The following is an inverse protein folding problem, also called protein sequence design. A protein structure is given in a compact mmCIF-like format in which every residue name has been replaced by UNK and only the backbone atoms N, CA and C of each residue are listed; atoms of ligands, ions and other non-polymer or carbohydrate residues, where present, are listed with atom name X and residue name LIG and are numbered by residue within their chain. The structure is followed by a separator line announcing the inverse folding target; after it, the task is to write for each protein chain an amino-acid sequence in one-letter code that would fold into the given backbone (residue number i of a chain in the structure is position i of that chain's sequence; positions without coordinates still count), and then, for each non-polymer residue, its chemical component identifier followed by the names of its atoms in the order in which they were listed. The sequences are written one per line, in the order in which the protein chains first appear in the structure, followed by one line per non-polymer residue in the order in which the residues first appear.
data_IF_761850026109
#
_entry.id   IF_761850026109
#
_cell.length_a   1.000
_cell.length_b   1.000
_cell.length_c   1.000
_cell.angle_alpha   90.00
_cell.angle_beta   90.00
_cell.angle_gamma   90.00
#
_symmetry.space_group_name_H-M   'P 1'
#
loop_
_entity.id
_entity.type
_entity.pdbx_description
1 polymer ?
#
# COMPACT_ATOMS: atom_id res chain seq x y z
N UNK A 1 -11.64 9.17 25.47
CA UNK A 1 -10.64 9.24 25.11
C UNK A 1 -9.65 10.22 23.99
N UNK A 2 -8.74 10.39 24.60
CA UNK A 2 -7.94 11.56 24.04
C UNK A 2 -6.29 11.26 23.39
N UNK A 3 -6.10 12.02 22.59
CA UNK A 3 -4.80 11.72 22.54
C UNK A 3 -3.66 12.49 22.13
N UNK A 4 -2.83 12.74 23.26
CA UNK A 4 -2.10 14.22 23.08
C UNK A 4 -0.82 14.19 21.95
N UNK A 5 -0.74 15.50 21.56
CA UNK A 5 0.83 16.03 20.72
C UNK A 5 1.74 16.04 21.72
N UNK A 6 2.57 15.99 21.45
CA UNK A 6 3.96 16.15 22.19
C UNK A 6 5.35 16.77 20.99
N UNK A 7 5.88 17.31 21.20
CA UNK A 7 7.26 17.67 20.57
C UNK A 7 8.65 17.18 21.29
N UNK A 8 9.20 17.32 19.94
CA UNK A 8 10.76 16.85 20.09
C UNK A 8 11.59 18.16 19.28
N UNK A 9 12.66 18.50 19.61
CA UNK A 9 13.77 19.18 18.71
C UNK A 9 14.13 18.00 18.23
N UNK A 10 14.07 18.74 16.51
CA UNK A 10 14.50 18.01 15.22
C UNK A 10 16.09 17.39 15.07
N UNK A 11 16.57 16.53 14.62
CA UNK A 11 18.16 16.19 15.07
C UNK A 11 19.06 17.17 13.72
N UNK A 12 17.88 17.65 12.96
CA UNK A 12 18.68 19.05 12.27
C UNK A 12 19.17 19.95 12.96
N UNK A 13 19.12 19.95 14.21
CA UNK A 13 18.98 21.11 14.99
C UNK A 13 18.52 22.13 14.99
N UNK A 14 17.69 22.61 14.21
CA UNK A 14 16.54 23.24 14.15
C UNK A 14 14.97 22.84 13.54
N UNK A 15 14.58 23.37 14.15
CA UNK A 15 12.83 22.73 14.38
C UNK A 15 12.14 21.95 15.36
N UNK A 16 10.75 21.73 15.38
CA UNK A 16 10.61 21.24 16.72
C UNK A 16 10.18 19.82 15.34
N UNK A 17 9.66 18.18 15.92
CA UNK A 17 9.19 17.12 15.35
C UNK A 17 7.76 17.24 16.08
N UNK A 18 6.50 16.92 15.58
CA UNK A 18 5.37 16.59 16.09
C UNK A 18 5.09 15.54 16.60
N UNK A 19 4.90 14.98 17.41
CA UNK A 19 4.25 13.10 17.72
C UNK A 19 2.86 13.11 18.56
N UNK A 20 2.34 11.77 18.45
CA UNK A 20 1.04 11.51 19.40
C UNK A 20 1.85 10.89 20.12
N UNK A 21 1.21 10.71 21.26
CA UNK A 21 1.56 9.98 22.54
C UNK A 21 0.32 8.78 22.02
N UNK A 22 0.67 8.10 22.05
CA UNK A 22 -0.10 6.53 22.37
C UNK A 22 -0.55 6.59 23.86
N UNK A 23 -1.88 6.51 24.16
CA UNK A 23 -2.74 6.48 25.39
C UNK A 23 -2.96 5.00 26.07
N UNK A 24 -2.29 3.85 25.16
CA UNK A 24 -2.74 3.12 25.73
C UNK A 24 -0.72 2.26 26.12
N UNK A 25 0.01 2.83 24.94
CA UNK A 25 1.60 2.51 25.19
C UNK A 25 2.33 3.25 25.72
N UNK A 26 2.20 4.81 25.36
CA UNK A 26 2.39 6.09 26.10
C UNK A 26 3.77 5.75 25.19
N UNK A 27 3.84 5.36 24.00
CA UNK A 27 5.09 5.20 22.98
C UNK A 27 4.19 6.72 21.92
N UNK A 28 5.86 7.43 21.75
CA UNK A 28 5.16 8.42 20.55
C UNK A 28 5.70 8.12 19.32
N UNK A 29 4.50 8.41 18.37
CA UNK A 29 4.74 8.03 16.97
C UNK A 29 3.92 8.95 16.11
N UNK A 30 4.18 8.70 15.12
CA UNK A 30 3.55 9.78 13.67
C UNK A 30 2.63 9.36 13.19
N UNK A 31 2.10 7.80 13.32
CA UNK A 31 1.19 7.35 12.95
C UNK A 31 0.35 6.60 13.91
N UNK A 32 -1.22 6.82 14.13
CA UNK A 32 -1.73 6.17 14.78
C UNK A 32 -2.56 5.18 13.87
N UNK A 33 -3.28 3.87 14.44
CA UNK A 33 -4.26 2.82 13.24
C UNK A 33 -5.60 2.98 14.07
N UNK A 34 -6.47 3.08 13.11
CA UNK A 34 -7.76 3.13 13.78
C UNK A 34 -8.49 1.88 13.44
N UNK A 35 -8.55 1.48 14.58
CA UNK A 35 -9.28 -0.08 14.57
C UNK A 35 -9.91 -0.32 16.07
N UNK A 36 -11.15 -0.59 15.74
CA UNK A 36 -12.52 -0.42 17.00
C UNK A 36 -12.92 0.47 17.49
N UNK A 37 -12.72 1.45 16.44
CA UNK A 37 -13.06 2.87 17.36
C UNK A 37 -11.69 3.53 18.03
N UNK A 38 -10.88 2.90 17.97
CA UNK A 38 -9.71 4.01 18.57
C UNK A 38 -8.87 3.77 18.03
N UNK A 39 -7.89 5.10 17.91
CA UNK A 39 -6.41 5.24 16.92
C UNK A 39 -4.99 5.01 17.89
N UNK A 40 -4.56 3.82 18.00
CA UNK A 40 -3.54 3.52 18.73
C UNK A 40 -1.95 2.97 18.06
N UNK A 41 -1.10 2.76 18.71
CA UNK A 41 0.36 2.35 18.30
C UNK A 41 -0.49 1.25 17.56
N UNK A 42 0.50 0.69 16.73
CA UNK A 42 0.66 -0.56 16.10
C UNK A 42 0.64 -1.76 17.03
N UNK A 43 1.37 -1.30 18.57
CA UNK A 43 1.85 -2.33 19.22
C UNK A 43 0.55 -2.66 20.43
N UNK A 44 -0.11 -1.55 20.23
CA UNK A 44 -2.02 -1.64 21.26
C UNK A 44 -2.18 -3.10 20.85
N UNK A 45 -2.18 -3.28 19.74
CA UNK A 45 -3.24 -3.86 18.92
C UNK A 45 -2.44 -5.58 18.92
N UNK A 46 -2.72 -6.65 19.87
CA UNK A 46 -2.85 -7.42 19.89
C UNK A 46 -3.29 -8.60 18.28
N UNK A 47 -2.56 -9.11 17.85
CA UNK A 47 -2.82 -10.53 16.81
C UNK A 47 -3.05 -9.88 15.45
N UNK A 48 -3.28 -8.55 15.28
CA UNK A 48 -3.31 -7.40 13.90
C UNK A 48 -2.19 -7.95 13.05
N UNK A 49 -2.36 -9.16 12.02
CA UNK A 49 -1.44 -8.86 11.08
C UNK A 49 -1.59 -8.52 9.59
N UNK A 50 -0.38 -8.20 8.59
CA UNK A 50 -0.21 -7.73 7.68
C UNK A 50 -1.34 -8.97 6.56
N UNK A 51 -2.55 -8.67 6.27
CA UNK A 51 -2.89 -9.55 5.49
C UNK A 51 -2.11 -10.53 4.46
N UNK A 52 -1.09 -10.41 4.13
CA UNK A 52 -0.13 -10.79 3.49
C UNK A 52 0.76 -12.05 3.99
N UNK A 53 0.74 -12.09 5.60
CA UNK A 53 1.25 -13.01 6.76
C UNK A 53 0.20 -13.80 6.87
N UNK A 54 -0.84 -13.69 6.66
CA UNK A 54 -2.25 -14.86 6.92
C UNK A 54 -2.38 -15.52 5.59
N UNK A 55 -1.80 -14.87 4.41
CA UNK A 55 -1.69 -15.86 3.14
C UNK A 55 -1.23 -17.37 3.47
N UNK A 56 -1.19 -18.17 3.17
CA UNK A 56 -0.82 -19.80 3.01
C UNK A 56 0.38 -19.63 1.73
N UNK A 57 0.99 -20.76 1.84
CA UNK A 57 2.42 -20.34 0.22
C UNK A 57 1.29 -20.56 -1.28
N UNK A 58 0.55 -21.69 -0.75
CA UNK A 58 -0.26 -21.73 -2.21
C UNK A 58 -1.09 -20.63 -2.53
N UNK A 59 -1.88 -19.32 -1.98
CA UNK A 59 -2.39 -18.56 -1.82
C UNK A 59 -1.40 -17.65 -2.42
N UNK A 60 -0.72 -17.30 -1.62
CA UNK A 60 0.65 -16.10 -2.09
C UNK A 60 1.04 -16.42 -3.86
N UNK A 61 1.50 -17.65 -4.19
CA UNK A 61 1.47 -18.34 -5.55
C UNK A 61 0.11 -17.68 -6.10
N UNK A 62 -0.51 -18.46 -5.99
CA UNK A 62 -1.91 -17.83 -7.04
C UNK A 62 -2.11 -16.54 -6.91
N UNK A 63 -1.98 -15.57 -5.95
CA UNK A 63 -2.22 -14.32 -6.24
C UNK A 63 -0.95 -13.52 -7.09
N UNK A 64 0.27 -14.35 -7.16
CA UNK A 64 1.27 -13.68 -7.98
C UNK A 64 1.07 -14.14 -9.54
N UNK A 65 0.73 -15.12 -9.47
CA UNK A 65 0.41 -15.48 -10.72
C UNK A 65 -0.89 -14.62 -11.29
N UNK A 66 -1.77 -14.85 -10.89
CA UNK A 66 -3.10 -14.60 -11.46
C UNK A 66 -3.73 -13.28 -10.64
N UNK A 67 -3.33 -13.01 -9.30
CA UNK A 67 -3.54 -11.27 -8.89
C UNK A 67 -3.44 -10.27 -9.80
N UNK A 68 -2.29 -10.41 -10.91
CA UNK A 68 -2.80 -9.02 -11.58
C UNK A 68 -3.92 -9.53 -12.88
N UNK A 69 -4.25 -10.52 -13.13
CA UNK A 69 -5.04 -10.34 -13.98
C UNK A 69 -6.91 -10.06 -13.14
N UNK A 70 -7.03 -10.25 -12.17
CA UNK A 70 -7.98 -9.97 -11.16
C UNK A 70 -7.80 -8.16 -11.09
N UNK A 71 -7.06 -7.39 -11.32
CA UNK A 71 -6.96 -6.06 -11.00
C UNK A 71 -6.57 -5.41 -12.30
N UNK A 72 -6.95 -5.80 -13.44
CA UNK A 72 -6.90 -5.19 -14.79
C UNK A 72 -7.18 -3.89 -14.67
N UNK A 73 -9.16 -3.94 -14.26
CA UNK A 73 -9.67 -2.41 -14.51
C UNK A 73 -8.70 -1.53 -13.55
N UNK A 74 -8.37 -1.72 -12.12
CA UNK A 74 -7.64 -0.84 -11.16
C UNK A 74 -6.55 -0.32 -11.89
N UNK A 75 -5.60 -0.63 -12.83
CA UNK A 75 -4.49 -0.77 -13.46
C UNK A 75 -4.95 0.29 -14.70
N UNK A 76 -5.97 0.32 -15.01
CA UNK A 76 -6.78 0.76 -16.11
C UNK A 76 -7.23 2.11 -15.42
N UNK A 77 -7.75 2.71 -14.53
CA UNK A 77 -8.21 2.92 -13.38
C UNK A 77 -7.00 4.11 -13.13
N UNK A 78 -6.08 3.51 -12.75
CA UNK A 78 -4.87 4.10 -12.00
C UNK A 78 -4.17 4.92 -13.21
N UNK A 79 -4.30 4.31 -14.42
CA UNK A 79 -3.34 5.05 -16.01
C UNK A 79 -3.79 5.90 -16.18
N UNK A 80 -5.57 6.16 -16.08
CA UNK A 80 -6.65 7.23 -16.64
C UNK A 80 -6.65 8.11 -15.98
N UNK A 81 -6.29 8.01 -14.29
CA UNK A 81 -6.50 8.82 -13.17
C UNK A 81 -6.50 10.15 -13.84
N UNK A 82 -7.27 11.39 -13.36
CA UNK A 82 -7.09 12.44 -13.26
C UNK A 82 -5.96 13.13 -12.59
N UNK A 83 -4.97 13.95 -13.25
CA UNK A 83 -3.34 14.36 -12.83
C UNK A 83 -2.51 13.47 -13.05
N UNK A 84 -2.62 12.12 -13.32
CA UNK A 84 -1.81 10.90 -13.52
C UNK A 84 -0.59 11.47 -14.53
N UNK A 85 0.89 11.80 -14.22
CA UNK A 85 1.80 11.95 -15.13
C UNK A 85 2.31 11.08 -15.47
N UNK A 86 2.14 10.35 -16.55
CA UNK A 86 3.06 9.21 -17.33
C UNK A 86 4.80 9.53 -17.43
N UNK A 87 4.94 10.85 -17.63
CA UNK A 87 5.91 11.53 -17.83
C UNK A 87 6.56 12.31 -17.16
N UNK A 88 8.13 12.53 -16.88
CA UNK A 88 8.72 13.71 -16.12
C UNK A 88 9.85 14.06 -17.44
N UNK A 89 10.32 15.07 -17.35
CA UNK A 89 11.53 15.94 -18.41
C UNK A 89 11.45 14.61 -19.55
N UNK A 90 9.98 14.28 -20.44
CA UNK A 90 10.51 13.40 -21.35
C UNK A 90 10.30 12.55 -21.54
N UNK A 91 10.93 11.28 -20.12
CA UNK A 91 11.02 10.27 -19.73
C UNK A 91 9.73 9.43 -19.44
N UNK A 92 9.66 8.45 -19.52
CA UNK A 92 8.31 7.67 -18.78
C UNK A 92 8.77 7.73 -17.36
N UNK A 93 7.59 8.11 -16.51
CA UNK A 93 7.67 7.77 -14.61
C UNK A 93 7.70 6.23 -14.17
N UNK A 94 8.54 5.91 -13.62
CA UNK A 94 8.84 4.92 -13.00
C UNK A 94 7.33 3.95 -12.42
N UNK A 95 6.38 4.90 -12.07
CA UNK A 95 5.16 4.57 -11.88
C UNK A 95 4.21 3.90 -13.48
N UNK A 96 4.18 4.66 -13.92
CA UNK A 96 4.08 4.25 -15.54
C UNK A 96 4.33 3.04 -16.02
N UNK A 97 5.67 2.89 -16.18
CA UNK A 97 6.50 1.83 -16.56
C UNK A 97 5.63 0.60 -15.94
N UNK A 98 5.83 0.51 -14.63
CA UNK A 98 5.36 -0.31 -13.35
C UNK A 98 3.79 -0.62 -13.97
N UNK A 99 2.75 -0.47 -14.04
CA UNK A 99 1.68 0.05 -14.32
C UNK A 99 1.22 -1.15 -16.14
N UNK A 100 2.38 -0.45 -16.91
CA UNK A 100 2.25 -1.41 -18.31
C UNK A 100 2.80 -2.16 -18.05
N UNK A 101 3.76 -2.63 -17.52
CA UNK A 101 4.40 -4.24 -17.17
C UNK A 101 3.88 -4.98 -16.96
N UNK A 102 2.53 -4.57 -15.61
CA UNK A 102 1.31 -5.26 -14.92
C UNK A 102 0.29 -5.47 -15.82
N UNK A 103 -0.37 -4.29 -16.60
CA UNK A 103 -1.26 -4.38 -17.43
C UNK A 103 -0.64 -6.03 -18.96
N UNK A 104 0.16 -5.93 -19.42
CA UNK A 104 0.89 -6.80 -20.27
C UNK A 104 0.54 -8.16 -19.93
N UNK A 105 1.40 -8.38 -18.23
CA UNK A 105 1.01 -9.39 -17.91
C UNK A 105 -0.18 -9.95 -17.98
N UNK A 106 -0.85 -9.16 -17.48
CA UNK A 106 -2.88 -9.78 -17.33
C UNK A 106 -3.10 -9.81 -18.76
N UNK A 107 -2.95 -9.43 -19.91
CA UNK A 107 -3.41 -9.56 -21.34
C UNK A 107 -2.96 -11.39 -21.54
N UNK A 108 -1.60 -11.13 -21.10
CA UNK A 108 -0.81 -12.45 -21.92
C UNK A 108 -1.60 -13.70 -20.67
N UNK A 109 -1.67 -13.51 -19.80
CA UNK A 109 -2.28 -14.49 -18.99
C UNK A 109 -4.28 -15.10 -19.67
N UNK A 110 -4.88 -13.82 -20.05
CA UNK A 110 -6.12 -13.81 -20.64
C UNK A 110 -5.75 -14.88 -21.85
N UNK A 111 -5.13 -14.18 -22.75
CA UNK A 111 -4.90 -14.90 -23.69
C UNK A 111 -4.62 -16.41 -24.12
N UNK A 112 -3.72 -16.92 -23.08
CA UNK A 112 -3.17 -18.15 -22.81
C UNK A 112 -4.41 -19.24 -22.15
N UNK A 113 -5.62 -18.49 -21.25
CA UNK A 113 -6.78 -19.27 -20.80
C UNK A 113 -7.64 -19.21 -22.34
N UNK A 114 -8.07 -18.40 -23.04
CA UNK A 114 -8.94 -18.32 -24.01
C UNK A 114 -8.29 -19.70 -25.18
N UNK A 115 -7.07 -19.66 -25.34
CA UNK A 115 -6.18 -20.75 -26.07
C UNK A 115 -6.51 -22.07 -25.60
N UNK A 116 -6.88 -22.39 -24.62
CA UNK A 116 -6.77 -23.51 -23.82
C UNK A 116 -8.64 -23.84 -23.91
N UNK A 117 -9.46 -23.17 -24.42
CA UNK A 117 -11.10 -23.43 -24.65
C UNK A 117 -11.31 -23.64 -25.64
N UNK A 118 -10.74 -23.56 -26.85
CA UNK A 118 -10.69 -23.85 -28.38
C UNK A 118 -9.93 -25.11 -28.69
#
# INVERSE_FOLDING_TARGET
YKVELVSLPSNIGKGQVWYFLCPQTNKRCRKLYSIDGYFLHREAFKGCMYESQVKSKKQRQFEKEFGTYFKIDDLYDELYKKYSKNTYAGKPTRRYLRIIKQIQKAENIAYHENEKLF
#
